data_IF_860825896386
#
_entry.id   IF_860825896386
#
_cell.length_a   1.000
_cell.length_b   1.000
_cell.length_c   1.000
_cell.angle_alpha   90.00
_cell.angle_beta   90.00
_cell.angle_gamma   90.00
#
_symmetry.space_group_name_H-M   'P 1'
#
loop_
_entity.id
_entity.type
_entity.pdbx_description
1 polymer ?
#
# COMPACT_ATOMS: atom_id res chain seq x y z
N UNK A 1 -13.69 -13.28 -3.33
CA UNK A 1 -13.52 -11.62 -3.89
C UNK A 1 -14.56 -10.82 -4.25
N UNK A 2 -14.56 -9.88 -3.81
CA UNK A 2 -16.02 -9.11 -3.99
C UNK A 2 -15.95 -8.27 -5.66
N UNK A 3 -17.07 -8.08 -6.04
CA UNK A 3 -16.72 -7.12 -7.59
C UNK A 3 -17.18 -6.02 -6.98
N UNK A 4 -16.42 -4.96 -7.80
CA UNK A 4 -16.69 -3.14 -7.40
C UNK A 4 -16.53 -2.77 -8.89
N UNK A 5 -17.79 -1.94 -8.94
CA UNK A 5 -17.66 -0.73 -10.53
C UNK A 5 -16.74 0.18 -10.07
N UNK A 6 -16.23 0.44 -10.63
CA UNK A 6 -14.86 1.78 -10.51
C UNK A 6 -14.71 2.31 -12.08
N UNK A 7 -14.45 3.35 -12.50
CA UNK A 7 -13.81 4.07 -13.90
C UNK A 7 -12.41 3.70 -13.55
N UNK A 8 -12.10 3.67 -14.87
CA UNK A 8 -10.22 3.41 -15.12
C UNK A 8 -10.10 4.28 -16.21
N UNK A 9 -9.40 5.32 -16.59
CA UNK A 9 -8.59 5.52 -17.73
C UNK A 9 -8.31 4.73 -18.47
N UNK A 10 -8.76 4.52 -20.14
CA UNK A 10 -8.20 3.35 -20.61
C UNK A 10 -7.00 3.67 -21.20
N UNK A 11 -6.31 4.62 -21.05
CA UNK A 11 -4.72 4.64 -21.75
C UNK A 11 -4.16 4.51 -20.22
N UNK A 12 -4.22 5.02 -19.72
CA UNK A 12 -3.43 4.42 -18.26
C UNK A 12 -3.54 3.10 -18.10
N UNK A 13 -4.81 2.44 -18.19
CA UNK A 13 -4.86 1.16 -18.17
C UNK A 13 -3.96 0.14 -19.23
N UNK A 14 -3.82 0.79 -20.62
CA UNK A 14 -3.32 -0.03 -21.66
C UNK A 14 -1.56 -0.12 -20.78
N UNK A 15 -1.27 1.11 -20.32
CA UNK A 15 0.21 1.70 -20.11
C UNK A 15 0.82 0.75 -18.67
N UNK A 16 -0.13 0.76 -17.86
CA UNK A 16 -0.65 -0.12 -16.69
C UNK A 16 -0.13 -1.41 -17.13
N UNK A 17 -0.73 -2.13 -18.41
CA UNK A 17 -0.89 -3.63 -18.52
C UNK A 17 0.77 -3.78 -19.17
N UNK A 18 0.98 -3.05 -20.20
CA UNK A 18 2.17 -2.75 -20.61
C UNK A 18 3.62 -3.25 -19.84
N UNK A 19 3.62 -1.75 -18.47
CA UNK A 19 4.47 -1.94 -17.55
C UNK A 19 4.30 -3.36 -16.78
N UNK A 20 3.64 -4.03 -16.23
CA UNK A 20 3.01 -4.95 -15.52
C UNK A 20 2.82 -5.88 -16.29
N UNK A 21 3.33 -6.15 -17.64
CA UNK A 21 3.11 -7.59 -18.32
C UNK A 21 2.03 -8.28 -18.16
N UNK A 22 0.97 -7.88 -17.64
CA UNK A 22 -0.65 -8.44 -17.64
C UNK A 22 -2.00 -8.12 -18.56
N UNK A 23 -2.11 -9.47 -18.99
CA UNK A 23 -2.91 -10.00 -19.88
C UNK A 23 -4.42 -9.22 -19.58
N UNK A 24 -4.76 -9.42 -18.52
CA UNK A 24 -6.40 -9.27 -17.97
C UNK A 24 -6.37 -7.50 -17.08
N UNK A 25 -7.46 -7.07 -17.24
CA UNK A 25 -8.02 -5.81 -16.72
C UNK A 25 -7.91 -6.01 -15.22
N UNK A 26 -8.30 -7.47 -14.57
CA UNK A 26 -8.03 -8.15 -13.25
C UNK A 26 -7.22 -8.02 -12.51
N UNK A 27 -6.05 -8.89 -13.87
CA UNK A 27 -4.88 -9.25 -13.52
C UNK A 27 -4.02 -7.46 -12.89
N UNK A 28 -3.65 -6.69 -13.98
CA UNK A 28 -3.46 -5.39 -13.92
C UNK A 28 -3.38 -4.84 -12.77
N UNK A 29 -5.45 -4.63 -12.09
CA UNK A 29 -5.71 -3.89 -11.02
C UNK A 29 -5.04 -4.68 -9.82
N UNK A 30 -4.98 -5.88 -9.59
CA UNK A 30 -4.75 -6.43 -8.27
C UNK A 30 -3.04 -6.41 -8.40
N UNK A 31 -2.56 -6.17 -9.57
CA UNK A 31 -0.96 -6.67 -9.53
C UNK A 31 -0.97 -5.04 -8.64
N UNK A 32 -1.39 -3.76 -9.54
CA UNK A 32 -1.44 -2.22 -9.24
C UNK A 32 -1.74 -2.39 -7.61
N UNK A 33 -2.60 -2.68 -7.21
CA UNK A 33 -2.95 -2.43 -5.90
C UNK A 33 -2.07 -3.25 -4.65
N UNK A 34 -1.62 -4.20 -5.12
CA UNK A 34 -0.14 -5.10 -4.79
C UNK A 34 0.92 -4.86 -4.21
N UNK A 35 1.24 -3.96 -5.26
CA UNK A 35 2.32 -3.07 -5.77
C UNK A 35 2.29 -1.40 -4.27
N UNK A 36 1.23 -1.04 -4.66
CA UNK A 36 0.65 0.44 -3.85
C UNK A 36 0.52 0.10 -2.46
N UNK A 37 0.30 -1.64 -2.17
CA UNK A 37 -0.03 -1.86 -0.83
C UNK A 37 1.25 -1.79 -0.21
N UNK A 38 1.70 -2.37 -0.96
CA UNK A 38 3.64 -3.06 -0.37
C UNK A 38 4.53 -1.51 0.31
N UNK A 39 4.70 -0.76 -1.06
CA UNK A 39 4.74 0.57 -0.59
C UNK A 39 4.25 1.14 0.96
N UNK A 40 3.15 0.92 1.19
CA UNK A 40 2.45 1.32 2.72
C UNK A 40 2.76 0.76 3.50
N UNK A 41 2.93 -0.67 3.05
CA UNK A 41 3.08 -1.54 4.49
C UNK A 41 5.15 -1.01 4.77
N UNK A 42 5.34 -0.89 3.81
CA UNK A 42 7.18 -0.09 4.01
C UNK A 42 7.14 1.03 5.20
N UNK A 43 6.90 2.09 5.02
CA UNK A 43 6.50 2.97 5.23
C UNK A 43 6.08 2.99 6.92
N UNK A 44 4.55 2.27 7.43
CA UNK A 44 4.44 1.73 8.40
C UNK A 44 5.05 0.64 9.33
N UNK A 45 6.53 0.15 8.61
CA UNK A 45 7.17 -0.66 9.14
C UNK A 45 8.44 0.63 9.58
N UNK A 46 8.87 1.09 8.66
CA UNK A 46 9.57 1.90 9.18
C UNK A 46 9.29 3.18 10.53
N UNK A 47 7.62 3.61 10.54
CA UNK A 47 7.53 4.37 11.79
C UNK A 47 7.38 3.87 12.51
N UNK A 48 6.97 2.07 12.38
CA UNK A 48 6.88 1.40 13.47
C UNK A 48 8.48 1.04 14.49
N UNK A 49 9.45 0.86 13.68
CA UNK A 49 10.64 1.03 13.90
C UNK A 49 11.08 2.04 14.59
N UNK A 50 10.92 3.26 13.86
CA UNK A 50 11.35 4.26 14.87
C UNK A 50 10.45 4.98 16.45
N UNK A 51 9.32 4.25 16.36
CA UNK A 51 9.03 4.49 17.61
C UNK A 51 9.10 3.01 18.83
N UNK A 52 9.80 1.90 18.20
CA UNK A 52 10.47 0.97 19.16
C UNK A 52 11.95 1.58 19.30
N UNK A 53 12.76 2.24 18.75
CA UNK A 53 14.16 2.75 19.09
C UNK A 53 13.75 3.98 19.77
N UNK A 54 12.60 4.42 20.17
CA UNK A 54 12.82 5.49 21.02
C UNK A 54 12.23 4.65 22.60
N UNK A 55 13.61 5.66 23.23
CA UNK A 55 13.07 5.50 24.75
C UNK A 55 11.79 5.98 25.24
N UNK A 56 10.63 5.76 25.75
CA UNK A 56 9.49 6.47 26.72
C UNK A 56 10.23 6.32 27.87
N UNK A 57 9.81 8.00 28.03
CA UNK A 57 9.63 7.86 29.96
C UNK A 57 8.68 6.88 30.03
N UNK A 58 8.85 6.34 31.67
CA UNK A 58 8.07 5.93 32.28
C UNK A 58 6.53 6.26 32.51
N UNK A 59 5.67 5.11 31.82
CA UNK A 59 4.53 5.29 31.49
C UNK A 59 3.42 6.20 32.99
N UNK A 60 4.06 5.81 33.89
CA UNK A 60 3.69 6.08 35.03
C UNK A 60 3.74 8.17 35.40
N UNK A 61 4.76 8.80 34.45
CA UNK A 61 5.35 9.61 34.47
C UNK A 61 4.31 10.74 33.69
N UNK A 62 3.66 9.89 32.38
CA UNK A 62 3.13 10.74 30.98
C UNK A 62 1.67 11.06 31.88
N UNK A 63 0.64 10.73 32.97
CA UNK A 63 -0.34 10.59 33.27
C UNK A 63 -0.62 11.41 34.73
N UNK A 64 0.21 12.10 35.05
CA UNK A 64 0.42 12.85 35.64
C UNK A 64 0.11 14.48 35.84
#
# INVERSE_FOLDING_TARGET
MSKRLVDIDDRLLAAARAELGTDTIKATVNEALRRAARARAQEIRKALDGLAERSFSDRGEAWR
#
